data_IF_625778478359
#
_entry.id   IF_625778478359
#
_cell.length_a   1.000
_cell.length_b   1.000
_cell.length_c   1.000
_cell.angle_alpha   90.00
_cell.angle_beta   90.00
_cell.angle_gamma   90.00
#
_symmetry.space_group_name_H-M   'P 1'
#
loop_
_entity.id
_entity.type
_entity.pdbx_description
1 polymer ?
#
# COMPACT_ATOMS: atom_id res chain seq x y z
N UNK A 1 1.72 20.67 7.85
CA UNK A 1 2.21 19.62 9.34
C UNK A 1 3.74 20.67 9.02
N UNK A 2 3.39 21.34 10.57
CA UNK A 2 4.37 22.84 10.75
C UNK A 2 5.90 22.27 11.27
N UNK A 3 6.58 22.38 10.58
CA UNK A 3 8.38 22.23 10.98
C UNK A 3 8.60 23.12 11.96
N UNK A 4 8.87 23.56 13.05
CA UNK A 4 9.54 25.23 13.64
C UNK A 4 10.91 25.42 12.88
N UNK A 5 10.59 26.79 12.14
CA UNK A 5 11.42 27.52 11.90
C UNK A 5 12.87 27.29 12.45
N UNK A 6 12.94 26.99 13.07
CA UNK A 6 14.59 27.05 14.57
C UNK A 6 14.06 26.38 15.43
N UNK A 7 14.99 25.08 15.42
CA UNK A 7 15.41 24.07 16.63
C UNK A 7 17.03 23.82 16.19
N UNK A 8 17.25 23.55 17.68
CA UNK A 8 18.32 23.15 18.09
C UNK A 8 18.64 21.23 17.77
N UNK A 9 20.12 21.23 17.13
CA UNK A 9 20.10 19.80 16.18
C UNK A 9 19.23 17.99 17.36
N UNK A 10 19.66 18.85 18.99
CA UNK A 10 19.14 17.80 19.59
C UNK A 10 17.47 17.95 19.81
N UNK A 11 16.85 18.91 19.44
CA UNK A 11 15.64 18.65 19.65
C UNK A 11 15.12 18.76 18.39
N UNK A 12 15.82 18.41 17.15
CA UNK A 12 15.74 18.17 15.79
C UNK A 12 15.59 16.23 16.13
N UNK A 13 16.55 16.44 15.98
CA UNK A 13 16.73 14.51 16.72
C UNK A 13 15.60 13.76 17.29
N UNK A 14 15.48 14.60 18.26
CA UNK A 14 14.32 13.85 19.21
C UNK A 14 12.85 14.17 18.55
N UNK A 15 12.34 15.21 17.82
CA UNK A 15 11.36 15.34 17.20
C UNK A 15 11.23 14.07 15.67
N UNK A 16 12.66 13.46 15.00
CA UNK A 16 12.95 13.15 14.28
C UNK A 16 12.20 11.46 14.68
N UNK A 17 13.10 11.40 15.87
CA UNK A 17 12.59 9.88 16.71
C UNK A 17 11.14 9.83 17.37
N UNK A 18 10.50 10.88 17.85
CA UNK A 18 9.16 10.70 18.59
C UNK A 18 8.38 11.21 17.09
N UNK A 19 8.65 11.47 15.97
CA UNK A 19 7.38 11.40 14.87
C UNK A 19 7.87 9.64 14.06
N UNK A 20 8.72 9.21 13.78
CA UNK A 20 9.40 7.67 13.41
C UNK A 20 8.50 7.15 14.42
N UNK A 21 8.56 7.07 15.65
CA UNK A 21 8.16 6.46 16.35
C UNK A 21 6.68 6.34 16.44
N UNK A 22 5.81 7.45 16.06
CA UNK A 22 4.15 7.98 15.69
C UNK A 22 4.12 7.29 14.35
N UNK A 23 4.45 7.33 13.84
CA UNK A 23 4.52 6.79 11.89
C UNK A 23 4.46 5.55 12.47
N UNK A 24 5.58 4.70 12.93
CA UNK A 24 6.03 3.44 13.01
C UNK A 24 4.67 2.90 14.22
N UNK A 25 3.80 3.16 15.28
CA UNK A 25 2.91 3.24 15.70
C UNK A 25 1.68 3.46 15.33
N UNK A 26 1.29 3.84 14.66
CA UNK A 26 0.25 4.22 13.20
C UNK A 26 0.30 3.33 12.15
N UNK A 27 1.62 2.47 12.26
CA UNK A 27 1.80 1.59 10.85
C UNK A 27 1.83 -0.02 11.18
N UNK A 28 2.05 0.24 12.26
CA UNK A 28 1.98 -1.44 13.66
C UNK A 28 1.03 -2.25 13.66
N UNK A 29 -0.22 -2.26 13.14
CA UNK A 29 -1.32 -2.87 13.10
C UNK A 29 -0.93 -4.63 12.45
N UNK A 30 -1.10 -5.11 12.84
CA UNK A 30 -1.36 -6.59 12.21
C UNK A 30 -0.99 -7.28 11.18
N UNK A 31 0.01 -8.12 10.82
CA UNK A 31 0.25 -9.02 9.93
C UNK A 31 -1.38 -9.67 9.24
N UNK A 32 -1.93 -9.23 8.23
CA UNK A 32 -3.03 -9.96 7.76
C UNK A 32 -2.56 -11.66 7.26
N UNK A 33 -2.98 -12.52 7.88
CA UNK A 33 -3.24 -13.75 6.76
C UNK A 33 -3.38 -13.53 5.78
N UNK A 34 -3.87 -14.84 5.02
CA UNK A 34 -4.02 -14.89 4.16
C UNK A 34 -6.04 -14.69 4.43
N UNK A 35 -6.65 -15.81 4.85
CA UNK A 35 -8.11 -15.65 5.36
C UNK A 35 -8.45 -13.79 5.09
N UNK A 36 -7.89 -13.37 6.12
CA UNK A 36 -8.35 -11.96 6.66
C UNK A 36 -7.84 -11.26 5.17
N UNK A 37 -7.05 -11.36 4.19
CA UNK A 37 -6.66 -10.49 3.51
C UNK A 37 -7.95 -11.02 1.89
N UNK A 38 -8.51 -12.02 1.83
CA UNK A 38 -9.76 -12.49 1.06
C UNK A 38 -10.80 -11.91 1.54
N UNK A 39 -11.34 -11.99 3.10
CA UNK A 39 -12.52 -11.19 3.50
C UNK A 39 -12.12 -9.60 3.13
N UNK A 40 -10.98 -8.89 3.60
CA UNK A 40 -10.96 -7.52 3.09
C UNK A 40 -11.32 -7.35 1.73
N UNK A 41 -10.79 -8.30 0.83
CA UNK A 41 -10.98 -8.45 -0.61
C UNK A 41 -12.53 -8.26 -1.05
N UNK A 42 -13.30 -9.36 -0.29
CA UNK A 42 -14.58 -9.26 -0.43
C UNK A 42 -15.46 -7.97 0.02
N UNK A 43 -15.10 -7.55 1.15
CA UNK A 43 -15.31 -6.33 1.60
C UNK A 43 -15.20 -4.78 0.50
N UNK A 44 -14.00 -5.02 0.24
CA UNK A 44 -14.01 -3.93 -0.65
C UNK A 44 -14.61 -4.33 -1.90
N UNK A 45 -14.95 -5.31 -2.38
CA UNK A 45 -15.88 -5.66 -4.10
C UNK A 45 -16.90 -5.26 -3.57
N UNK A 46 -17.81 -5.84 -2.49
CA UNK A 46 -19.06 -5.20 -2.12
C UNK A 46 -19.03 -3.73 -1.78
N UNK A 47 -18.11 -3.15 -1.45
CA UNK A 47 -18.28 -1.75 -0.98
C UNK A 47 -18.22 -0.94 -2.34
N UNK A 48 -17.16 -1.54 -3.40
CA UNK A 48 -16.57 -0.12 -4.50
C UNK A 48 -17.01 -0.95 -5.89
N UNK A 49 -17.43 -2.17 -6.21
CA UNK A 49 -17.38 -2.87 -6.93
C UNK A 49 -18.83 -3.88 -7.48
N UNK A 50 -19.74 -3.32 -6.09
CA UNK A 50 -21.50 -4.03 -5.99
C UNK A 50 -21.15 -5.72 -6.13
N UNK A 51 -20.29 -6.12 -5.43
CA UNK A 51 -19.88 -7.53 -5.38
C UNK A 51 -19.44 -8.11 -6.48
N UNK A 52 -19.08 -7.71 -8.00
CA UNK A 52 -19.09 -7.99 -9.09
C UNK A 52 -17.58 -8.46 -9.56
N UNK A 53 -16.36 -8.18 -8.50
CA UNK A 53 -14.88 -8.29 -8.73
C UNK A 53 -15.08 -10.00 -7.32
N UNK A 54 -15.39 -11.19 -7.98
CA UNK A 54 -15.28 -12.11 -7.22
C UNK A 54 -13.54 -13.08 -7.03
N UNK A 55 -12.85 -13.06 -6.37
CA UNK A 55 -11.74 -13.68 -6.54
C UNK A 55 -12.03 -15.40 -6.02
N UNK A 56 -11.45 -16.04 -6.53
CA UNK A 56 -10.97 -17.23 -6.03
C UNK A 56 -10.29 -17.48 -4.88
N UNK A 57 -9.21 -16.92 -5.14
CA UNK A 57 -7.98 -16.94 -4.42
C UNK A 57 -7.63 -15.50 -3.74
N UNK A 58 -7.26 -14.71 -3.09
CA UNK A 58 -6.53 -13.98 -2.67
C UNK A 58 -5.27 -13.95 -1.41
N UNK A 59 -3.90 -14.19 -1.72
CA UNK A 59 -2.72 -14.28 -0.41
C UNK A 59 -1.83 -13.56 -1.14
N UNK A 60 -0.88 -13.55 0.40
CA UNK A 60 0.36 -12.95 0.15
C UNK A 60 1.38 -13.90 -0.62
N UNK A 61 2.66 -13.21 -0.84
CA UNK A 61 3.35 -13.64 -1.63
C UNK A 61 4.74 -13.31 -1.31
N UNK A 62 6.50 -13.96 -1.16
CA UNK A 62 7.16 -13.85 -0.81
C UNK A 62 8.38 -13.14 -2.18
N UNK A 63 8.26 -14.04 -3.65
CA UNK A 63 8.75 -13.44 -4.49
C UNK A 63 8.09 -12.60 -5.86
N UNK A 64 7.42 -11.48 -5.16
CA UNK A 64 6.54 -10.50 -6.11
C UNK A 64 7.84 -8.99 -5.75
N UNK A 65 8.88 -8.99 -6.49
CA UNK A 65 9.56 -7.88 -5.83
C UNK A 65 9.83 -7.08 -6.51
N UNK A 66 9.03 -6.48 -7.91
CA UNK A 66 9.33 -5.63 -8.55
C UNK A 66 7.84 -5.34 -9.20
N UNK A 67 6.74 -5.52 -7.96
CA UNK A 67 5.59 -5.14 -8.39
C UNK A 67 4.70 -5.73 -6.92
N UNK A 68 3.64 -4.81 -6.83
CA UNK A 68 2.92 -4.78 -5.26
C UNK A 68 1.83 -5.78 -5.44
N UNK A 69 0.92 -6.06 -6.94
CA UNK A 69 0.06 -7.31 -6.69
C UNK A 69 0.27 -7.66 -7.86
N UNK A 70 -0.61 -8.53 -8.42
CA UNK A 70 -1.04 -9.23 -9.34
C UNK A 70 -2.50 -9.85 -9.32
N UNK A 71 -3.28 -10.30 -10.54
CA UNK A 71 -4.46 -11.00 -10.91
C UNK A 71 -3.99 -12.16 -11.76
N UNK A 72 -4.58 -13.00 -11.81
CA UNK A 72 -4.76 -14.01 -13.22
C UNK A 72 -6.15 -14.02 -13.17
N UNK A 73 -6.76 -13.08 -14.19
CA UNK A 73 -7.99 -13.16 -14.32
C UNK A 73 -8.92 -14.40 -15.27
N UNK A 74 -7.90 -15.07 -15.73
CA UNK A 74 -8.50 -16.46 -16.09
C UNK A 74 -9.17 -17.45 -14.80
N UNK A 75 -8.33 -17.39 -13.72
CA UNK A 75 -8.32 -18.17 -12.61
C UNK A 75 -8.71 -17.55 -11.16
N UNK A 76 -9.25 -15.97 -11.26
CA UNK A 76 -9.61 -15.59 -10.78
C UNK A 76 -8.56 -15.29 -9.45
N UNK A 77 -6.77 -15.60 -9.69
CA UNK A 77 -6.25 -15.47 -8.27
C UNK A 77 -5.52 -14.14 -8.43
N UNK A 78 -5.97 -13.73 -7.08
CA UNK A 78 -4.81 -12.46 -6.74
C UNK A 78 -3.99 -12.72 -5.77
N UNK A 79 -2.59 -12.09 -5.69
CA UNK A 79 -1.48 -12.22 -5.23
C UNK A 79 -0.72 -10.83 -4.71
N UNK A 80 -0.69 -10.61 -3.60
CA UNK A 80 0.13 -9.86 -3.01
C UNK A 80 1.61 -9.57 -2.32
N UNK A 81 1.93 -8.76 -3.06
CA UNK A 81 3.74 -8.93 -2.57
C UNK A 81 3.74 -8.55 -0.54
N UNK A 82 4.56 -9.26 0.09
CA UNK A 82 4.37 -9.47 1.29
C UNK A 82 5.06 -7.91 1.99
N UNK A 83 5.37 -7.38 0.86
CA UNK A 83 6.43 -5.85 0.81
C UNK A 83 4.99 -5.27 1.56
N UNK A 84 3.78 -5.32 1.01
CA UNK A 84 2.81 -4.50 1.60
C UNK A 84 2.49 -4.36 2.91
N UNK A 85 3.00 -5.78 3.90
CA UNK A 85 2.84 -5.68 5.15
C UNK A 85 3.36 -4.45 5.50
N UNK A 86 2.70 -3.84 6.81
CA UNK A 86 2.82 -2.80 7.30
C UNK A 86 3.12 -1.53 6.81
N UNK A 87 2.45 -1.23 5.53
CA UNK A 87 2.11 -0.31 4.58
C UNK A 87 0.82 0.12 5.36
N UNK A 88 0.44 1.36 5.36
CA UNK A 88 -1.11 1.66 5.86
C UNK A 88 -2.05 1.49 5.00
N UNK A 89 -3.02 0.34 6.00
CA UNK A 89 -4.38 0.12 5.32
C UNK A 89 -4.71 0.54 3.77
N UNK A 90 -5.65 2.03 4.21
CA UNK A 90 -5.59 2.22 2.47
C UNK A 90 -4.17 1.86 1.40
N UNK A 91 -3.30 1.88 1.41
CA UNK A 91 -2.28 1.17 0.74
C UNK A 91 -2.76 -0.25 0.22
N UNK A 92 -2.91 -0.95 0.90
CA UNK A 92 -3.43 -2.33 0.99
C UNK A 92 -4.38 -2.43 0.34
N UNK A 93 -5.61 -1.65 1.11
CA UNK A 93 -6.96 -1.48 0.14
C UNK A 93 -6.74 -1.02 -1.53
N UNK A 94 -5.73 -0.05 -1.75
CA UNK A 94 -5.21 0.17 -3.05
C UNK A 94 -4.99 -0.88 -3.61
N UNK A 95 -4.04 -1.46 -3.35
CA UNK A 95 -4.23 -2.44 -4.05
C UNK A 95 -4.51 -3.94 -4.17
N UNK A 96 -5.28 -4.19 -3.47
CA UNK A 96 -5.90 -4.78 -3.65
C UNK A 96 -7.46 -4.24 -4.85
N UNK A 97 -8.22 -3.46 -4.43
CA UNK A 97 -9.00 -2.89 -5.35
C UNK A 97 -8.38 -2.73 -6.85
N UNK A 98 -6.92 -2.72 -6.79
CA UNK A 98 -6.20 -2.51 -8.63
C UNK A 98 -6.48 -3.97 -9.17
N UNK A 99 -6.25 -5.05 -8.28
CA UNK A 99 -6.33 -6.37 -8.72
C UNK A 99 -7.65 -6.82 -9.03
N UNK A 100 -8.66 -6.22 -8.00
CA UNK A 100 -9.77 -6.62 -8.55
C UNK A 100 -10.50 -6.14 -9.50
N UNK A 101 -9.61 -5.12 -9.93
CA UNK A 101 -10.27 -4.57 -11.09
C UNK A 101 -9.88 -4.99 -12.32
N UNK A 102 -9.04 -5.60 -12.61
CA UNK A 102 -8.52 -6.60 -13.44
C UNK A 102 -9.01 -7.68 -13.58
N UNK A 103 -9.97 -8.15 -12.50
CA UNK A 103 -10.97 -9.10 -12.83
C UNK A 103 -12.54 -8.29 -13.72
N UNK A 104 -12.34 -7.35 -13.93
CA UNK A 104 -14.01 -6.87 -14.70
C UNK A 104 -13.17 -6.17 -15.48
N UNK A 105 -12.09 -5.23 -15.86
CA UNK A 105 -11.66 -4.71 -17.35
C UNK A 105 -9.82 -4.95 -17.59
N UNK A 106 -9.52 -5.11 -18.16
CA UNK A 106 -7.87 -6.16 -18.85
C UNK A 106 -7.34 -4.37 -19.12
N UNK A 107 -6.00 -4.44 -18.54
CA UNK A 107 -5.43 -3.47 -18.57
C UNK A 107 -5.97 -1.87 -18.10
N UNK A 108 -4.77 -0.67 -18.34
CA UNK A 108 -5.24 0.16 -17.54
C UNK A 108 -6.03 1.52 -18.41
N UNK A 109 -6.96 1.39 -19.16
CA UNK A 109 -7.50 2.21 -19.72
C UNK A 109 -8.50 3.24 -19.06
N UNK A 110 -9.57 3.93 -19.67
CA UNK A 110 -10.46 5.00 -18.66
C UNK A 110 -11.41 3.84 -18.15
N UNK A 111 -11.67 3.53 -18.36
CA UNK A 111 -12.84 1.96 -17.55
C UNK A 111 -12.42 1.51 -16.58
N UNK A 112 -10.81 1.15 -16.24
CA UNK A 112 -10.27 0.91 -15.50
C UNK A 112 -10.16 1.88 -14.31
N UNK A 113 -9.66 2.86 -14.56
CA UNK A 113 -9.34 4.45 -13.61
C UNK A 113 -10.73 4.83 -12.97
N UNK A 114 -12.03 4.42 -13.79
CA UNK A 114 -13.37 4.98 -13.20
C UNK A 114 -13.80 3.97 -11.97
N UNK A 115 -13.16 2.39 -11.88
CA UNK A 115 -13.27 1.94 -10.87
C UNK A 115 -13.08 1.89 -9.77
N UNK A 116 -11.66 3.01 -9.93
CA UNK A 116 -10.96 3.30 -9.08
C UNK A 116 -10.91 4.50 -8.39
N UNK A 117 -11.71 5.32 -9.19
CA UNK A 117 -12.03 6.73 -8.92
C UNK A 117 -13.02 6.32 -7.57
N UNK A 118 -13.67 5.34 -7.30
CA UNK A 118 -14.72 5.46 -6.02
C UNK A 118 -13.75 5.42 -5.03
N UNK A 119 -12.93 4.68 -4.94
CA UNK A 119 -12.14 5.02 -3.45
C UNK A 119 -11.22 5.96 -3.64
N UNK A 120 -11.77 6.45 -2.48
CA UNK A 120 -11.01 8.28 -1.75
C UNK A 120 -9.76 8.18 -1.85
N UNK A 121 -8.69 7.26 -1.70
CA UNK A 121 -7.55 7.52 -1.15
C UNK A 121 -6.41 7.06 -2.34
N UNK A 122 -7.51 6.87 -3.59
CA UNK A 122 -6.29 5.94 -4.88
C UNK A 122 -5.14 7.12 -5.06
N UNK A 123 -5.25 8.36 -5.38
CA UNK A 123 -4.12 9.14 -5.91
C UNK A 123 -3.09 9.32 -4.10
N UNK A 124 -3.98 9.13 -3.28
CA UNK A 124 -2.60 8.88 -1.80
C UNK A 124 -1.62 8.10 -1.75
N UNK A 125 -2.87 6.61 -2.18
CA UNK A 125 -1.75 5.61 -1.75
C UNK A 125 -1.19 5.21 -3.29
N UNK A 126 -1.35 6.00 -4.36
CA UNK A 126 -0.87 6.27 -5.77
C UNK A 126 0.94 6.58 -5.42
N UNK A 127 0.86 8.05 -4.66
CA UNK A 127 1.67 8.63 -4.06
C UNK A 127 2.67 8.23 -2.95
N UNK A 128 2.31 7.17 -2.14
CA UNK A 128 2.90 6.73 -1.22
C UNK A 128 4.16 6.12 -2.00
N UNK A 129 3.17 5.06 -2.96
CA UNK A 129 3.93 3.35 -3.72
C UNK A 129 4.61 4.24 -4.32
N UNK A 130 4.59 5.34 -4.69
CA UNK A 130 5.78 5.89 -5.72
C UNK A 130 6.68 6.71 -4.79
N UNK A 131 6.65 7.08 -3.75
CA UNK A 131 7.32 7.79 -2.87
C UNK A 131 8.42 6.29 -2.56
N UNK A 132 7.77 5.33 -2.09
CA UNK A 132 8.66 4.17 -1.54
C UNK A 132 9.38 3.56 -2.86
N UNK A 133 8.85 3.55 -3.58
CA UNK A 133 9.76 2.92 -4.85
C UNK A 133 10.57 3.71 -5.49
N UNK A 134 10.94 5.47 -5.28
CA UNK A 134 11.90 6.18 -4.87
C UNK A 134 12.70 6.38 -4.11
N UNK A 135 12.00 6.37 -2.72
CA UNK A 135 13.28 6.08 -1.42
C UNK A 135 13.94 5.16 -1.54
N UNK A 136 13.59 3.06 -2.11
CA UNK A 136 15.01 2.40 -2.63
C UNK A 136 15.71 2.78 -3.38
N UNK A 137 15.71 3.47 -4.36
CA UNK A 137 16.71 3.96 -5.05
C UNK A 137 17.77 4.96 -4.48
N UNK A 138 17.39 5.72 -3.47
CA UNK A 138 18.23 7.00 -3.15
C UNK A 138 19.11 6.38 -2.79
N UNK A 139 20.65 6.85 -2.12
CA UNK A 139 21.73 6.38 -2.19
C UNK A 139 21.37 7.03 -0.14
N UNK A 140 21.96 5.62 0.84
CA UNK A 140 21.25 5.70 1.65
C UNK A 140 22.68 6.85 2.40
N UNK A 141 22.35 7.91 3.35
CA UNK A 141 23.17 8.48 3.41
C UNK A 141 23.27 8.09 4.75
N UNK A 142 24.61 7.73 5.13
CA UNK A 142 24.87 7.70 6.69
C UNK A 142 24.81 8.70 7.69
N UNK A 143 23.83 8.36 8.97
CA UNK A 143 23.76 9.27 9.69
C UNK A 143 25.14 10.15 10.12
N UNK A 144 24.84 11.78 9.88
CA UNK A 144 26.06 12.11 10.91
C UNK A 144 26.34 11.86 12.38
N UNK A 145 27.60 11.29 12.23
CA UNK A 145 28.10 11.45 13.52
C UNK A 145 29.02 9.89 13.71
N UNK A 146 29.08 9.16 12.58
CA UNK A 146 29.84 7.85 12.66
C UNK A 146 31.49 8.14 12.54
N UNK A 147 32.15 9.18 13.11
CA UNK A 147 33.60 9.10 13.14
C UNK A 147 33.78 9.06 15.21
#
# INVERSE_FOLDING_TARGET
MLIPARMSEAEEQRWVTVMLDKLAAQESKRRLGDAELAERAERLSLQYFDGRARPTAVRWVTNQNTRWGSCTPSEGSIRLSHRLQGMPEYVVDYVLLHELAHLLVPGHGPRFWRLLEAYPRTERARGYLEGVVAADRLPHQPAPGAE
#
